data_IF_522657180580
#
_entry.id   IF_522657180580
#
_cell.length_a   1.000
_cell.length_b   1.000
_cell.length_c   1.000
_cell.angle_alpha   90.00
_cell.angle_beta   90.00
_cell.angle_gamma   90.00
#
_symmetry.space_group_name_H-M   'P 1'
#
loop_
_entity.id
_entity.type
_entity.pdbx_description
1 polymer ?
#
# COMPACT_ATOMS: atom_id res chain seq x y z
N UNK A 1 3.48 -25.89 -7.75
CA UNK A 1 2.77 -24.26 -7.25
C UNK A 1 1.04 -24.17 -7.34
N UNK A 2 0.72 -23.80 -8.79
CA UNK A 2 -1.08 -23.63 -8.78
C UNK A 2 -1.42 -24.84 -7.86
N UNK A 3 -1.38 -26.24 -8.61
CA UNK A 3 -1.66 -27.04 -8.01
C UNK A 3 -2.17 -28.03 -6.99
N UNK A 4 -0.68 -26.86 -5.79
CA UNK A 4 -0.27 -27.01 -4.62
C UNK A 4 -1.02 -25.86 -3.74
N UNK A 5 -1.43 -24.67 -3.97
CA UNK A 5 -2.04 -23.44 -3.33
C UNK A 5 -4.19 -23.42 -3.86
N UNK A 6 -4.16 -24.31 -4.71
CA UNK A 6 -5.44 -24.26 -5.76
C UNK A 6 -6.09 -23.10 -5.82
N UNK A 7 -5.05 -21.96 -6.16
CA UNK A 7 -5.95 -20.78 -6.93
C UNK A 7 -4.37 -20.33 -7.54
N UNK A 8 -4.96 -19.70 -8.42
CA UNK A 8 -4.10 -18.70 -9.63
C UNK A 8 -4.00 -16.67 -8.87
N UNK A 9 -2.00 -16.74 -9.12
CA UNK A 9 -1.90 -15.14 -8.82
C UNK A 9 -2.85 -14.27 -9.59
N UNK A 10 -3.20 -13.08 -9.18
CA UNK A 10 -4.01 -12.33 -10.20
C UNK A 10 -3.39 -11.03 -9.35
N UNK A 11 -2.56 -10.36 -10.40
CA UNK A 11 -2.22 -9.16 -10.33
C UNK A 11 -3.28 -7.75 -10.76
N UNK A 12 -3.47 -7.01 -9.22
CA UNK A 12 -4.67 -6.24 -9.86
C UNK A 12 -3.98 -4.79 -9.40
N UNK A 13 -4.34 -3.81 -10.43
CA UNK A 13 -3.91 -2.34 -9.96
C UNK A 13 -4.84 -2.20 -9.32
N UNK A 14 -3.73 -1.02 -8.09
CA UNK A 14 -3.98 -0.74 -6.62
C UNK A 14 -5.65 -0.02 -6.53
N UNK A 15 -5.33 0.40 -7.60
CA UNK A 15 -7.12 1.60 -7.56
C UNK A 15 -8.11 0.79 -7.79
N UNK A 16 -7.76 -0.04 -8.51
CA UNK A 16 -8.73 -0.93 -9.27
C UNK A 16 -9.30 -1.78 -7.79
N UNK A 17 -8.56 -2.39 -7.19
CA UNK A 17 -8.79 -3.60 -6.25
C UNK A 17 -9.28 -2.53 -5.15
N UNK A 18 -9.13 -1.29 -4.74
CA UNK A 18 -9.39 -0.45 -3.77
C UNK A 18 -10.63 -0.12 -3.83
N UNK A 19 -11.18 0.31 -5.05
CA UNK A 19 -12.38 0.50 -5.78
C UNK A 19 -13.23 -0.34 -5.38
N UNK A 20 -13.06 -1.76 -6.18
CA UNK A 20 -13.75 -2.94 -5.82
C UNK A 20 -14.26 -3.23 -4.26
N UNK A 21 -13.13 -2.94 -3.35
CA UNK A 21 -13.25 -3.86 -2.14
C UNK A 21 -14.13 -2.52 -1.22
N UNK A 22 -14.08 -0.84 -2.12
CA UNK A 22 -15.32 0.04 -1.19
C UNK A 22 -16.63 -0.13 -1.82
N UNK A 23 -16.72 -0.44 -3.18
CA UNK A 23 -17.77 -0.40 -3.56
C UNK A 23 -18.64 -2.26 -3.00
N UNK A 24 -17.82 -2.99 -2.60
CA UNK A 24 -18.07 -4.66 -2.20
C UNK A 24 -18.50 -3.96 -0.57
N UNK A 25 -18.09 -3.34 0.09
CA UNK A 25 -18.37 -3.44 1.19
C UNK A 25 -19.78 -2.00 1.09
N UNK A 26 -19.77 -0.99 0.27
CA UNK A 26 -20.75 -0.59 0.75
C UNK A 26 -20.40 1.44 0.65
N UNK A 27 -20.26 2.05 -0.04
CA UNK A 27 -19.50 3.32 0.16
C UNK A 27 -19.99 4.39 1.44
N UNK A 28 -21.46 4.29 0.97
CA UNK A 28 -22.16 5.17 2.48
C UNK A 28 -21.78 4.72 3.76
N UNK A 29 -21.10 3.30 3.74
CA UNK A 29 -20.31 3.03 5.35
C UNK A 29 -18.76 3.48 5.05
N UNK A 30 -18.86 4.38 4.51
CA UNK A 30 -17.11 4.33 4.61
C UNK A 30 -17.38 6.13 4.74
N UNK A 31 -16.68 6.33 6.23
CA UNK A 31 -16.34 8.39 6.64
C UNK A 31 -15.01 8.46 6.14
N UNK A 32 -15.14 8.86 5.22
CA UNK A 32 -13.69 10.41 4.45
C UNK A 32 -13.73 11.12 5.09
N UNK A 33 -12.63 12.01 4.86
CA UNK A 33 -11.86 12.79 5.77
C UNK A 33 -11.90 12.79 7.34
N UNK A 34 -12.08 11.47 7.95
CA UNK A 34 -11.89 10.83 9.23
C UNK A 34 -10.21 11.17 9.67
N UNK A 35 -9.49 11.63 9.74
CA UNK A 35 -8.44 11.28 10.37
C UNK A 35 -8.21 11.36 11.83
N UNK A 36 -7.85 10.13 12.24
CA UNK A 36 -7.76 9.69 14.09
C UNK A 36 -6.76 10.83 14.09
N UNK A 37 -6.89 11.16 15.34
CA UNK A 37 -5.57 11.81 16.02
C UNK A 37 -5.50 11.13 17.92
N UNK A 38 -6.70 10.59 17.59
CA UNK A 38 -6.29 9.81 19.33
C UNK A 38 -6.84 8.45 19.51
N UNK A 39 -6.60 7.73 20.33
CA UNK A 39 -7.19 6.19 20.67
C UNK A 39 -7.00 6.16 21.95
N UNK A 40 -7.99 5.52 22.74
CA UNK A 40 -7.86 5.44 23.99
C UNK A 40 -9.06 4.19 24.26
N UNK A 41 -8.36 2.87 24.86
CA UNK A 41 -9.22 1.89 25.88
C UNK A 41 -9.84 2.62 27.07
N UNK A 42 -11.32 2.57 27.53
CA UNK A 42 -12.29 3.07 28.36
C UNK A 42 -12.19 2.12 29.30
N UNK A 43 -13.43 1.98 30.42
CA UNK A 43 -13.40 1.37 31.29
C UNK A 43 -14.67 0.36 30.55
N UNK A 44 -15.58 1.06 29.60
CA UNK A 44 -16.62 0.69 29.08
C UNK A 44 -16.63 0.24 27.22
N UNK A 45 -15.79 1.31 26.73
CA UNK A 45 -15.64 1.34 25.42
C UNK A 45 -14.40 1.61 24.91
N UNK A 46 -13.65 1.05 23.71
CA UNK A 46 -12.95 2.39 22.70
C UNK A 46 -13.22 3.32 22.26
N UNK A 47 -12.93 4.58 22.45
CA UNK A 47 -13.07 5.95 21.67
C UNK A 47 -11.45 6.37 20.88
N UNK A 48 -12.15 6.90 19.61
CA UNK A 48 -11.48 7.35 18.78
C UNK A 48 -11.69 8.64 18.31
N UNK A 49 -10.43 9.64 18.61
CA UNK A 49 -10.98 11.11 18.15
C UNK A 49 -10.19 11.53 16.95
N UNK A 50 -11.28 12.40 16.21
CA UNK A 50 -10.73 12.32 14.95
C UNK A 50 -10.10 14.81 14.93
N UNK A 51 -9.27 14.41 13.87
CA UNK A 51 -9.02 16.25 13.69
C UNK A 51 -9.90 17.17 13.46
N UNK A 52 -11.14 16.80 13.21
CA UNK A 52 -12.23 17.48 13.11
C UNK A 52 -13.19 17.98 14.44
N UNK A 53 -12.13 17.67 15.42
CA UNK A 53 -13.29 17.43 16.99
C UNK A 53 -14.22 16.21 17.14
N UNK A 54 -14.80 15.66 16.04
CA UNK A 54 -15.44 14.49 15.81
C UNK A 54 -14.78 13.41 17.17
N UNK A 55 -15.83 12.29 17.88
CA UNK A 55 -14.91 11.65 18.29
C UNK A 55 -16.41 10.31 18.22
N UNK A 56 -15.66 9.31 18.31
CA UNK A 56 -16.58 7.69 18.17
C UNK A 56 -16.02 6.79 19.22
N UNK A 57 -17.28 6.05 19.96
CA UNK A 57 -17.07 5.16 20.90
C UNK A 57 -17.71 3.85 20.12
N UNK A 58 -16.83 2.91 20.59
CA UNK A 58 -17.28 1.70 20.41
C UNK A 58 -16.51 0.55 20.69
N UNK A 59 -17.24 -0.85 20.96
CA UNK A 59 -16.89 -1.94 21.91
C UNK A 59 -15.36 -2.64 21.22
N UNK A 60 -14.81 -2.29 20.12
CA UNK A 60 -13.78 -2.36 19.67
C UNK A 60 -12.86 -1.67 18.58
N UNK A 61 -11.82 -1.09 18.44
CA UNK A 61 -11.49 0.01 17.18
C UNK A 61 -10.39 -1.66 16.73
N UNK A 62 -10.23 -1.23 15.70
CA UNK A 62 -9.00 -2.15 14.80
C UNK A 62 -8.30 -1.07 13.92
N UNK A 63 -7.07 -1.02 14.10
CA UNK A 63 -6.14 -0.69 13.97
C UNK A 63 -5.75 -0.82 12.62
N UNK A 64 -6.21 -0.15 11.29
CA UNK A 64 -5.94 -0.55 9.69
C UNK A 64 -5.06 0.90 9.12
N UNK A 65 -4.52 1.58 10.16
CA UNK A 65 -4.21 3.18 10.03
C UNK A 65 -2.69 3.23 9.10
N UNK A 66 -1.99 2.40 8.52
CA UNK A 66 -0.81 1.48 7.80
C UNK A 66 0.40 2.05 8.66
N UNK A 67 1.64 2.10 7.56
CA UNK A 67 2.70 2.42 8.03
C UNK A 67 3.10 3.64 9.19
N UNK A 68 2.51 4.42 9.36
CA UNK A 68 2.62 5.42 9.91
C UNK A 68 1.38 5.53 11.42
N UNK A 69 0.94 4.35 11.51
CA UNK A 69 -0.15 4.08 12.60
C UNK A 69 0.19 4.40 13.98
N UNK A 70 -0.44 5.56 14.00
CA UNK A 70 -1.14 5.96 15.29
C UNK A 70 -1.37 4.56 16.59
N UNK A 71 -2.00 3.86 15.86
CA UNK A 71 -2.80 2.72 16.81
C UNK A 71 -1.78 1.76 17.34
N UNK A 72 -0.87 1.92 16.43
CA UNK A 72 0.56 0.91 16.96
C UNK A 72 1.20 1.43 17.68
N UNK A 73 1.46 2.75 17.73
CA UNK A 73 2.20 3.86 18.43
C UNK A 73 0.82 3.67 19.98
N UNK A 74 -0.16 3.91 20.24
CA UNK A 74 -0.85 3.40 21.64
C UNK A 74 -0.58 2.28 22.31
N UNK A 75 -0.67 1.68 21.41
CA UNK A 75 -0.61 -0.15 21.73
C UNK A 75 0.55 -0.27 22.42
N UNK A 76 2.05 -0.17 21.78
CA UNK A 76 3.36 -0.44 22.05
C UNK A 76 3.49 0.95 22.86
N UNK A 77 2.77 2.00 23.57
CA UNK A 77 3.37 2.81 24.15
C UNK A 77 4.09 4.07 24.23
N UNK A 78 4.42 3.75 22.59
CA UNK A 78 5.73 5.29 22.04
C UNK A 78 5.75 5.04 20.70
N UNK A 79 6.05 6.07 20.34
CA UNK A 79 6.89 5.94 18.92
C UNK A 79 7.38 4.75 18.21
N UNK A 80 7.35 4.44 16.58
CA UNK A 80 7.82 3.02 16.19
C UNK A 80 8.91 4.03 14.64
N UNK A 81 10.00 3.86 14.86
CA UNK A 81 10.31 4.59 14.07
C UNK A 81 10.92 3.51 12.75
N UNK A 82 10.51 3.56 11.83
CA UNK A 82 11.15 3.27 10.49
C UNK A 82 12.10 3.39 9.74
N UNK A 83 12.67 2.04 9.19
CA UNK A 83 14.48 1.89 8.80
C UNK A 83 14.30 2.04 7.60
N UNK A 84 15.04 2.96 6.54
CA UNK A 84 15.17 3.14 5.23
C UNK A 84 15.49 1.52 5.23
N UNK A 85 15.07 0.87 4.02
CA UNK A 85 15.73 -0.37 2.79
C UNK A 85 16.56 -0.57 2.47
N UNK A 86 17.26 1.12 2.16
CA UNK A 86 18.36 0.62 1.04
C UNK A 86 18.27 0.98 -0.14
N UNK A 87 17.30 1.21 -0.68
CA UNK A 87 16.76 1.40 -1.83
C UNK A 87 15.79 2.04 -2.12
N UNK A 88 14.76 2.32 -3.17
CA UNK A 88 14.32 3.73 -3.88
C UNK A 88 13.46 2.54 -4.95
N UNK A 89 12.15 2.61 -4.96
CA UNK A 89 11.07 2.12 -6.14
C UNK A 89 10.67 2.98 -6.64
N UNK A 90 10.47 2.53 -8.14
CA UNK A 90 9.55 3.86 -8.76
C UNK A 90 8.65 2.34 -9.37
N UNK A 91 7.44 2.91 -9.41
CA UNK A 91 6.45 2.27 -10.24
C UNK A 91 4.90 2.66 -10.68
N UNK A 92 4.68 2.43 -11.74
CA UNK A 92 3.64 2.52 -12.22
C UNK A 92 2.59 1.31 -13.31
N UNK A 93 1.68 1.85 -14.13
CA UNK A 93 0.98 0.88 -15.24
C UNK A 93 1.44 1.97 -16.93
N UNK A 94 1.58 0.75 -17.33
CA UNK A 94 2.11 1.08 -19.07
C UNK A 94 1.62 0.01 -20.10
N UNK A 95 1.10 0.51 -20.92
CA UNK A 95 0.61 -0.80 -21.69
C UNK A 95 1.52 -1.92 -21.90
N UNK A 96 0.62 -3.30 -22.27
CA UNK A 96 2.03 -4.21 -22.78
C UNK A 96 2.35 -4.30 -23.77
N UNK A 97 3.61 -4.52 -24.01
CA UNK A 97 4.64 -4.48 -25.10
C UNK A 97 5.72 -6.07 -25.07
N UNK A 98 5.51 -7.16 -26.20
CA UNK A 98 6.20 -7.93 -25.97
C UNK A 98 7.83 -7.56 -26.01
N UNK A 99 8.12 -6.59 -26.43
CA UNK A 99 9.56 -5.52 -26.59
C UNK A 99 10.32 -5.79 -25.21
N UNK A 100 9.08 -5.57 -24.42
CA UNK A 100 9.46 -5.53 -22.78
C UNK A 100 9.41 -7.09 -21.93
N UNK A 101 8.41 -7.35 -22.05
CA UNK A 101 8.53 -8.95 -21.84
C UNK A 101 6.74 -9.66 -21.72
N UNK A 102 6.37 -10.48 -22.09
CA UNK A 102 5.70 -11.37 -22.30
C UNK A 102 4.30 -11.17 -21.45
N UNK A 103 3.10 -10.74 -22.31
CA UNK A 103 1.86 -10.47 -21.32
C UNK A 103 0.97 -11.47 -20.54
N UNK A 104 1.76 -12.58 -20.86
CA UNK A 104 1.47 -13.93 -20.10
C UNK A 104 2.28 -14.36 -18.63
N UNK A 105 3.34 -13.81 -18.59
CA UNK A 105 4.57 -13.64 -17.64
C UNK A 105 4.67 -12.60 -16.60
N UNK A 106 5.16 -12.95 -15.50
CA UNK A 106 5.92 -12.12 -14.90
C UNK A 106 7.65 -11.88 -15.02
N UNK A 107 7.62 -11.02 -15.93
CA UNK A 107 9.48 -10.88 -15.82
C UNK A 107 10.44 -9.88 -15.21
N UNK A 108 11.60 -10.20 -14.69
CA UNK A 108 12.12 -9.49 -13.63
C UNK A 108 13.44 -9.35 -14.47
N UNK A 109 13.88 -8.10 -14.71
CA UNK A 109 15.35 -8.17 -15.43
C UNK A 109 16.11 -7.76 -13.50
N UNK A 110 17.18 -8.95 -13.49
CA UNK A 110 18.44 -8.38 -12.32
C UNK A 110 19.60 -8.19 -12.68
N UNK A 111 20.44 -6.98 -12.08
CA UNK A 111 21.60 -6.37 -12.75
C UNK A 111 21.82 -5.43 -11.52
N UNK A 112 22.99 -5.71 -11.15
CA UNK A 112 23.85 -4.10 -10.06
C UNK A 112 23.12 -3.79 -9.25
N UNK A 113 22.83 -5.20 -8.22
CA UNK A 113 21.67 -4.82 -7.22
C UNK A 113 20.52 -3.77 -7.36
N UNK A 114 20.28 -3.56 -8.86
CA UNK A 114 18.58 -3.41 -8.93
C UNK A 114 18.20 -4.66 -9.30
N UNK A 115 16.74 -3.91 -9.91
CA UNK A 115 15.67 -4.98 -10.30
C UNK A 115 14.57 -4.16 -11.41
N UNK A 116 14.83 -4.48 -12.09
CA UNK A 116 13.32 -4.15 -13.26
C UNK A 116 12.20 -5.27 -13.40
N UNK A 117 10.74 -4.65 -13.04
CA UNK A 117 10.16 -6.32 -13.69
C UNK A 117 8.55 -5.64 -14.07
N UNK A 118 7.97 -6.14 -14.43
CA UNK A 118 6.59 -5.99 -14.99
C UNK A 118 6.12 -7.33 -14.85
N UNK A 119 4.42 -7.25 -14.69
CA UNK A 119 3.25 -8.32 -14.80
C UNK A 119 2.62 -7.55 -14.82
N UNK A 120 1.58 -8.53 -15.85
CA UNK A 120 0.57 -8.43 -16.64
C UNK A 120 -0.90 -7.91 -15.31
N UNK A 121 -1.54 -7.15 -15.55
CA UNK A 121 -2.64 -6.59 -14.58
C UNK A 121 -3.85 -6.67 -15.76
N UNK A 122 -5.13 -6.73 -15.37
CA UNK A 122 -6.43 -6.23 -16.52
C UNK A 122 -5.95 -5.27 -17.60
N UNK A 123 -6.84 -5.39 -18.16
CA UNK A 123 -7.30 -4.15 -19.13
C UNK A 123 -5.77 -4.45 -19.94
N UNK A 124 -4.69 -5.55 -20.26
CA UNK A 124 -3.77 -5.38 -21.46
C UNK A 124 -2.56 -4.37 -20.82
N UNK A 125 -2.06 -3.97 -19.32
CA UNK A 125 -1.60 -2.99 -18.90
C UNK A 125 -0.19 -4.02 -17.98
N UNK A 126 1.05 -3.60 -18.25
CA UNK A 126 2.13 -4.11 -16.88
C UNK A 126 1.66 -3.19 -15.56
N UNK A 127 2.03 -3.70 -14.81
CA UNK A 127 2.48 -3.40 -13.47
C UNK A 127 3.76 -3.16 -13.88
N UNK A 128 4.52 -1.87 -13.49
CA UNK A 128 6.00 -2.14 -13.28
C UNK A 128 6.59 -1.77 -12.43
N UNK A 129 7.76 -1.56 -11.84
CA UNK A 129 8.92 -1.50 -10.92
C UNK A 129 9.98 -1.03 -11.36
N UNK A 130 11.16 -0.46 -10.66
CA UNK A 130 12.40 -0.17 -10.68
C UNK A 130 12.90 0.08 -9.76
N UNK A 131 13.68 -0.84 -9.10
CA UNK A 131 14.53 -0.87 -7.80
C UNK A 131 15.79 -0.23 -8.02
N UNK A 132 16.45 0.57 -7.31
CA UNK A 132 17.38 1.52 -7.49
C UNK A 132 17.86 1.53 -6.38
N UNK A 133 19.24 0.86 -5.79
CA UNK A 133 19.90 0.94 -4.56
C UNK A 133 20.54 2.87 -4.80
N UNK A 134 20.02 3.19 -3.63
CA UNK A 134 20.32 4.45 -3.10
C UNK A 134 20.48 4.87 -1.66
N UNK A 135 21.68 5.66 -1.61
CA UNK A 135 22.06 6.16 0.05
C UNK A 135 20.97 7.28 0.73
N UNK A 136 20.41 6.66 2.44
CA UNK A 136 19.57 7.12 2.78
C UNK A 136 19.23 9.03 2.39
N UNK A 137 20.68 9.32 2.45
CA UNK A 137 21.14 11.01 2.26
C UNK A 137 20.38 11.90 1.07
N UNK A 138 20.49 10.70 -0.26
CA UNK A 138 20.01 11.38 -1.53
C UNK A 138 18.75 11.97 -1.65
N UNK A 139 19.17 13.44 -1.47
CA UNK A 139 17.91 14.19 -1.81
C UNK A 139 16.93 13.94 -3.04
N UNK A 140 15.82 14.08 -2.93
CA UNK A 140 14.93 13.19 -3.59
C UNK A 140 14.16 14.87 -4.21
N UNK A 141 13.87 15.33 -5.42
CA UNK A 141 13.39 16.44 -5.96
C UNK A 141 12.25 15.85 -6.63
N UNK A 142 11.22 16.12 -5.85
CA UNK A 142 9.72 15.80 -6.09
C UNK A 142 9.33 16.09 -7.58
N UNK A 143 8.28 15.19 -8.33
CA UNK A 143 8.38 15.44 -9.80
C UNK A 143 9.37 15.51 -10.82
N UNK A 144 10.33 14.84 -10.34
CA UNK A 144 11.61 15.05 -11.96
C UNK A 144 11.16 13.77 -12.21
N UNK A 145 9.96 12.68 -12.30
CA UNK A 145 10.45 11.40 -12.93
C UNK A 145 9.10 11.95 -14.53
N UNK A 146 10.05 12.18 -15.23
CA UNK A 146 9.32 12.50 -16.40
C UNK A 146 9.22 11.12 -16.97
#
# INVERSE_FOLDING_TARGET
>A
LIDEVGQRPYPIARADLQMMLMQAYGLDDIHFGMKMVAVQDGPDAATASFADGTTVSADVVIGADGAGSLTREYVLGGPVTRRYAGYVNFNGLVQTDDRIGPATEWTTYVGDGKRVSVMPVADGRFYFFFDVVESQDTQFDKGSAR
#
